data_IF_769212275874
#
_entry.id   IF_769212275874
#
_cell.length_a   1.000
_cell.length_b   1.000
_cell.length_c   1.000
_cell.angle_alpha   90.00
_cell.angle_beta   90.00
_cell.angle_gamma   90.00
#
_symmetry.space_group_name_H-M   'P 1'
#
loop_
_entity.id
_entity.type
_entity.pdbx_description
1 polymer ?
#
# COMPACT_ATOMS: atom_id res chain seq x y z
N UNK A 1 5.07 18.14 -20.08
CA UNK A 1 6.85 17.72 -19.85
C UNK A 1 7.78 17.44 -21.37
N UNK A 2 8.74 17.63 -21.26
CA UNK A 2 9.75 17.57 -22.35
C UNK A 2 10.20 16.26 -22.56
N UNK A 3 11.09 15.95 -23.93
CA UNK A 3 11.99 14.49 -24.17
C UNK A 3 13.27 14.62 -23.37
N UNK A 4 13.84 15.88 -23.25
CA UNK A 4 15.54 15.77 -22.25
C UNK A 4 14.44 14.95 -20.40
N UNK A 5 13.59 16.12 -19.92
CA UNK A 5 13.22 15.54 -18.61
C UNK A 5 12.70 13.55 -18.64
N UNK A 6 11.94 13.65 -19.70
CA UNK A 6 11.39 12.48 -20.21
C UNK A 6 12.27 11.09 -20.29
N UNK A 7 13.42 11.47 -21.17
CA UNK A 7 15.15 10.69 -20.47
C UNK A 7 15.88 10.84 -19.76
N UNK A 8 15.08 11.57 -18.35
CA UNK A 8 16.11 11.35 -17.35
C UNK A 8 15.41 11.00 -16.32
N UNK A 9 14.00 10.93 -16.20
CA UNK A 9 12.86 10.15 -15.41
C UNK A 9 12.86 9.04 -16.04
N UNK A 10 12.84 8.42 -16.91
CA UNK A 10 13.27 7.01 -17.50
C UNK A 10 14.52 6.29 -16.80
N UNK A 11 15.76 6.74 -16.88
CA UNK A 11 17.00 6.45 -16.59
C UNK A 11 17.00 6.85 -14.65
N UNK A 12 16.00 7.97 -14.11
CA UNK A 12 16.13 7.64 -12.50
C UNK A 12 15.33 6.47 -12.00
N UNK A 13 14.13 6.19 -12.81
CA UNK A 13 13.28 4.90 -12.29
C UNK A 13 13.93 3.41 -12.26
N UNK A 14 15.00 3.52 -13.22
CA UNK A 14 15.51 2.38 -13.43
C UNK A 14 16.91 2.56 -12.36
N UNK A 15 17.35 3.56 -12.49
CA UNK A 15 18.53 3.74 -11.71
C UNK A 15 17.88 3.24 -9.98
N UNK A 16 16.56 3.24 -9.61
CA UNK A 16 15.79 3.29 -8.24
C UNK A 16 15.06 2.51 -7.70
N UNK A 17 14.67 1.61 -8.79
CA UNK A 17 13.72 0.45 -8.93
C UNK A 17 13.54 -0.23 -7.79
N UNK A 18 14.64 -0.94 -6.66
CA UNK A 18 14.72 -1.23 -5.43
C UNK A 18 13.87 -0.32 -4.70
N UNK A 19 15.02 1.00 -4.80
CA UNK A 19 14.20 1.87 -3.88
C UNK A 19 12.50 2.43 -3.96
N UNK A 20 12.57 2.18 -5.29
CA UNK A 20 10.65 2.11 -5.32
C UNK A 20 9.99 0.99 -4.79
N UNK A 21 10.59 0.07 -5.14
CA UNK A 21 9.68 -1.34 -4.38
C UNK A 21 9.86 -1.32 -2.77
N UNK A 22 11.45 -0.65 -2.30
CA UNK A 22 11.17 -0.83 -0.48
C UNK A 22 10.28 0.14 0.01
N UNK A 23 9.92 1.70 -0.53
CA UNK A 23 9.24 2.40 -0.01
C UNK A 23 7.49 2.34 -0.47
N UNK A 24 7.49 1.50 -1.85
CA UNK A 24 5.70 0.98 -1.79
C UNK A 24 5.54 -0.16 -0.78
N UNK A 25 6.75 -1.09 -0.71
CA UNK A 25 5.98 -2.26 0.48
C UNK A 25 5.69 -1.34 1.77
N UNK A 26 6.36 -0.42 2.42
CA UNK A 26 6.28 0.66 3.57
C UNK A 26 4.80 1.03 3.50
N UNK A 27 4.34 2.08 2.22
CA UNK A 27 3.28 2.55 2.65
C UNK A 27 2.55 1.43 1.98
N UNK A 28 2.59 0.41 1.59
CA UNK A 28 1.07 -0.45 1.41
C UNK A 28 1.04 -1.29 2.86
N UNK A 29 2.26 -1.84 3.85
CA UNK A 29 1.98 -2.13 5.28
C UNK A 29 1.58 -1.27 6.37
N UNK A 30 1.90 0.31 5.82
CA UNK A 30 1.00 1.64 6.89
C UNK A 30 -0.23 1.16 6.37
N UNK A 31 -0.52 1.36 5.11
CA UNK A 31 -2.03 2.05 4.41
C UNK A 31 -3.05 0.73 4.87
N UNK A 32 -2.70 -1.14 5.13
CA UNK A 32 -3.10 -1.33 5.32
C UNK A 32 -4.08 -1.65 7.15
N UNK A 33 -2.92 -0.67 7.62
CA UNK A 33 -3.39 -0.44 9.09
C UNK A 33 -4.28 0.42 9.03
N UNK A 34 -4.82 1.34 8.03
CA UNK A 34 -5.51 2.62 8.09
C UNK A 34 -7.27 2.10 7.37
N UNK A 35 -7.88 2.45 8.64
CA UNK A 35 -9.51 2.35 8.39
C UNK A 35 -10.16 2.98 7.42
N UNK A 36 -9.74 3.80 6.42
CA UNK A 36 -10.50 4.45 5.23
C UNK A 36 -9.86 4.37 4.31
N UNK A 37 -10.64 4.34 3.12
CA UNK A 37 -10.03 4.17 1.80
C UNK A 37 -9.13 5.11 1.84
N UNK A 38 -8.01 4.74 0.86
CA UNK A 38 -6.71 5.24 1.10
C UNK A 38 -5.93 4.92 -0.57
N UNK A 39 -5.23 5.80 -0.81
CA UNK A 39 -4.53 5.73 -2.16
C UNK A 39 -3.11 5.16 -1.96
N UNK A 40 -2.10 4.47 -2.02
CA UNK A 40 -0.64 4.37 -1.82
C UNK A 40 -0.29 4.99 -3.52
N UNK A 41 0.50 5.89 -3.57
CA UNK A 41 0.70 7.21 -4.46
C UNK A 41 2.74 6.79 -4.33
N UNK A 42 3.04 6.99 -5.03
CA UNK A 42 4.40 6.55 -5.38
C UNK A 42 5.36 7.32 -6.08
N UNK A 43 6.21 8.48 -5.68
CA UNK A 43 6.31 9.33 -6.56
C UNK A 43 8.40 9.31 -6.37
N UNK A 44 9.19 10.02 -7.57
CA UNK A 44 10.10 9.69 -7.95
C UNK A 44 10.65 11.55 -8.45
N UNK A 45 11.34 12.24 -7.76
CA UNK A 45 12.03 12.96 -8.38
C UNK A 45 13.26 13.10 -9.07
N UNK A 46 13.70 13.84 -10.09
CA UNK A 46 14.66 13.95 -11.09
C UNK A 46 15.63 14.11 -10.25
N UNK A 47 16.13 13.94 -8.96
CA UNK A 47 17.39 13.55 -8.29
C UNK A 47 17.20 12.34 -7.92
N UNK A 48 16.10 11.04 -8.21
CA UNK A 48 16.10 10.06 -7.51
C UNK A 48 15.74 9.56 -6.22
N UNK A 49 14.97 10.74 -5.66
CA UNK A 49 14.26 10.52 -4.15
C UNK A 49 13.13 10.28 -4.60
N UNK A 50 12.85 8.67 -3.67
CA UNK A 50 11.64 8.25 -3.91
C UNK A 50 10.63 8.41 -2.72
N UNK A 51 10.02 8.53 -2.99
CA UNK A 51 8.97 9.00 -1.27
C UNK A 51 7.31 8.26 -2.07
N UNK A 52 6.87 7.03 -0.85
CA UNK A 52 5.51 6.79 -1.13
C UNK A 52 4.85 6.99 0.02
N UNK A 53 3.84 6.58 0.00
CA UNK A 53 2.39 7.52 0.89
C UNK A 53 1.55 6.94 0.61
N UNK A 54 0.62 6.40 1.75
CA UNK A 54 -0.92 6.02 2.24
C UNK A 54 -1.57 7.37 2.55
N UNK A 55 -2.35 7.72 1.43
CA UNK A 55 -2.73 9.08 1.68
C UNK A 55 -4.26 8.67 1.11
N UNK A 56 -5.49 9.84 1.63
CA UNK A 56 -6.61 10.12 1.01
C UNK A 56 -6.48 10.55 -0.26
N UNK A 57 -7.44 10.05 -1.46
CA UNK A 57 -7.27 10.09 -2.66
C UNK A 57 -7.17 11.23 -3.48
N UNK A 58 -7.91 12.45 -3.00
CA UNK A 58 -7.03 14.02 -3.46
C UNK A 58 -5.83 14.57 -2.65
N UNK A 59 -4.90 13.63 -2.06
CA UNK A 59 -3.24 14.92 -0.95
C UNK A 59 -3.00 14.31 -2.11
N UNK A 60 -1.76 15.30 -2.07
CA UNK A 60 -0.24 15.66 -3.18
C UNK A 60 -0.96 15.73 -4.26
N UNK A 61 -0.76 17.11 -4.53
CA UNK A 61 -0.47 17.83 -5.44
C UNK A 61 0.94 17.89 -5.84
N UNK A 62 1.99 17.56 -7.47
CA UNK A 62 2.55 17.33 -8.00
C UNK A 62 3.21 18.80 -8.53
N UNK A 63 4.03 18.93 -7.94
CA UNK A 63 4.81 19.72 -8.76
C UNK A 63 5.59 18.96 -9.99
N UNK A 64 4.82 19.61 -11.12
CA UNK A 64 5.03 18.42 -12.24
C UNK A 64 6.49 19.18 -12.58
N UNK A 65 7.16 19.27 -12.86
CA UNK A 65 8.70 20.16 -12.97
C UNK A 65 9.73 19.25 -12.41
N UNK A 66 9.35 18.89 -11.45
CA UNK A 66 10.42 18.08 -10.14
C UNK A 66 10.43 16.57 -10.30
N UNK A 67 9.12 16.27 -9.86
CA UNK A 67 8.64 15.10 -10.02
C UNK A 67 7.42 14.30 -10.55
N UNK A 68 7.26 13.10 -10.78
CA UNK A 68 6.70 12.26 -11.62
C UNK A 68 5.76 11.49 -10.81
N UNK A 69 4.39 11.24 -10.77
CA UNK A 69 3.86 9.72 -9.86
C UNK A 69 4.08 8.68 -10.36
N UNK A 70 4.94 7.42 -10.35
CA UNK A 70 5.25 6.50 -10.78
C UNK A 70 3.89 5.22 -11.18
N UNK A 71 2.73 5.19 -9.70
CA UNK A 71 1.84 4.86 -9.66
C UNK A 71 1.16 4.76 -8.41
N UNK A 72 -0.50 4.54 -8.41
CA UNK A 72 -1.58 5.01 -7.84
C UNK A 72 -1.82 3.23 -7.51
N UNK A 73 -2.07 2.69 -6.39
CA UNK A 73 -3.20 2.19 -6.22
C UNK A 73 -4.20 2.71 -5.36
N UNK A 74 -5.33 2.26 -5.83
CA UNK A 74 -6.81 2.74 -5.09
C UNK A 74 -6.83 1.56 -4.16
N UNK A 75 -6.73 1.63 -2.90
CA UNK A 75 -6.94 0.43 -2.02
C UNK A 75 -8.20 0.57 -1.31
N UNK A 76 -8.46 -0.38 -1.61
CA UNK A 76 -10.30 -0.65 -0.78
C UNK A 76 -9.84 -0.41 0.46
N UNK A 77 -10.95 -0.65 1.31
CA UNK A 77 -10.61 -0.36 2.82
C UNK A 77 -9.93 -1.58 3.34
N UNK A 78 -9.09 -1.77 3.60
CA UNK A 78 -8.56 -3.34 3.93
C UNK A 78 -9.72 -3.60 5.13
N UNK A 79 -10.54 -3.76 5.71
CA UNK A 79 -10.78 -4.00 6.66
C UNK A 79 -10.58 -5.68 7.01
N UNK A 80 -10.11 -6.07 7.87
CA UNK A 80 -9.68 -6.91 8.69
C UNK A 80 -10.27 -7.88 8.64
N UNK A 81 -11.91 -7.65 8.73
CA UNK A 81 -13.23 -8.52 8.12
C UNK A 81 -12.92 -8.97 6.91
N UNK A 82 -12.06 -8.66 5.82
CA UNK A 82 -11.94 -10.28 5.27
C UNK A 82 -11.19 -10.87 5.61
N UNK A 83 -10.41 -10.20 5.66
CA UNK A 83 -8.99 -11.45 6.48
C UNK A 83 -8.81 -12.72 7.85
N UNK A 84 -10.04 -11.88 8.60
CA UNK A 84 -10.25 -13.34 9.47
C UNK A 84 -11.62 -13.94 9.97
N UNK A 85 -12.70 -13.57 8.87
CA UNK A 85 -13.98 -14.15 8.65
C UNK A 85 -14.53 -13.30 10.37
N UNK A 86 -15.31 -14.26 11.10
CA UNK A 86 -16.40 -13.65 12.06
C UNK A 86 -15.60 -12.92 13.34
N UNK A 87 -14.37 -12.69 13.19
CA UNK A 87 -13.83 -11.49 13.84
C UNK A 87 -14.00 -10.14 13.35
N UNK A 88 -15.32 -9.76 13.58
CA UNK A 88 -15.78 -9.17 12.42
C UNK A 88 -15.74 -7.28 12.67
N UNK A 89 -14.57 -6.76 13.83
CA UNK A 89 -14.85 -5.67 14.41
C UNK A 89 -13.89 -5.24 15.35
N UNK A 90 -12.24 -5.49 14.57
CA UNK A 90 -11.84 -5.24 16.11
C UNK A 90 -10.06 -5.17 15.16
N UNK A 91 -9.74 -3.49 15.09
CA UNK A 91 -8.26 -3.73 14.38
C UNK A 91 -7.20 -3.87 14.94
N UNK A 92 -7.17 -3.80 16.39
CA UNK A 92 -6.14 -4.43 17.22
C UNK A 92 -6.72 -5.39 18.40
N UNK A 93 -5.49 -6.37 18.88
CA UNK A 93 -5.88 -6.90 20.03
C UNK A 93 -6.72 -6.14 20.97
N UNK A 94 -6.58 -4.89 21.80
CA UNK A 94 -7.07 -4.38 22.36
C UNK A 94 -8.63 -3.75 21.82
N UNK A 95 -8.79 -3.54 20.88
CA UNK A 95 -9.90 -3.61 20.38
C UNK A 95 -10.63 -5.34 20.18
N UNK A 96 -9.94 -5.75 19.52
CA UNK A 96 -10.52 -7.35 19.80
C UNK A 96 -11.08 -7.85 21.28
N UNK A 97 -10.14 -7.54 22.09
CA UNK A 97 -10.37 -7.78 24.11
C UNK A 97 -12.08 -7.28 24.05
N UNK A 98 -12.06 -5.55 23.55
CA UNK A 98 -13.23 -5.05 23.93
C UNK A 98 -14.28 -4.97 23.86
N UNK A 99 -14.72 -5.48 22.20
CA UNK A 99 -15.50 -6.13 21.71
C UNK A 99 -15.87 -8.05 21.77
N UNK A 100 -15.07 -8.88 22.30
CA UNK A 100 -15.24 -9.66 22.92
C UNK A 100 -16.22 -9.34 24.15
N UNK A 101 -15.65 -8.49 24.90
CA UNK A 101 -16.20 -7.76 26.49
C UNK A 101 -17.65 -7.24 26.12
N UNK A 102 -18.13 -6.79 25.20
CA UNK A 102 -19.22 -5.39 24.80
C UNK A 102 -20.04 -5.92 23.99
N UNK A 103 -19.77 -6.36 22.71
CA UNK A 103 -20.66 -6.81 21.50
C UNK A 103 -21.09 -8.34 21.79
N UNK A 104 -22.14 -8.81 22.45
CA UNK A 104 -22.53 -9.84 23.28
C UNK A 104 -24.05 -10.17 22.09
N UNK A 105 -23.69 -11.07 21.38
CA UNK A 105 -25.08 -12.15 20.60
C UNK A 105 -24.60 -13.43 19.97
N UNK A 106 -23.71 -14.49 20.29
CA UNK A 106 -23.64 -15.21 19.72
C UNK A 106 -22.22 -15.64 19.02
N UNK A 107 -21.16 -15.29 19.92
CA UNK A 107 -19.89 -16.08 19.21
C UNK A 107 -19.53 -17.28 20.76
N UNK A 108 -19.16 -17.98 20.10
CA UNK A 108 -18.79 -19.13 20.60
C UNK A 108 -17.17 -18.97 21.56
N UNK A 109 -17.33 -18.22 22.30
CA UNK A 109 -16.08 -18.10 23.01
C UNK A 109 -14.80 -19.40 22.92
N UNK A 110 -15.21 -20.64 23.21
CA UNK A 110 -14.30 -21.35 22.91
C UNK A 110 -13.16 -22.12 21.75
N UNK A 111 -13.98 -21.09 20.86
CA UNK A 111 -13.35 -21.06 19.20
C UNK A 111 -12.51 -19.98 19.30
N UNK A 112 -12.72 -18.91 20.00
CA UNK A 112 -12.01 -17.22 20.10
C UNK A 112 -10.39 -17.35 21.41
N UNK A 113 -10.77 -18.04 22.10
CA UNK A 113 -9.47 -18.12 23.15
C UNK A 113 -8.53 -18.87 22.47
N UNK A 114 -8.51 -19.07 21.64
CA UNK A 114 -6.91 -19.34 20.97
C UNK A 114 -6.44 -18.56 20.38
N UNK A 115 -7.04 -17.63 20.00
CA UNK A 115 -6.28 -16.22 20.04
C UNK A 115 -5.67 -15.63 21.02
N UNK A 116 -4.33 -15.15 21.38
CA UNK A 116 -3.58 -14.46 22.18
C UNK A 116 -3.20 -13.21 21.00
N UNK A 117 -2.42 -12.66 21.74
CA UNK A 117 -2.26 -11.01 21.37
C UNK A 117 -1.25 -11.53 20.24
N UNK A 118 -0.37 -11.99 20.50
CA UNK A 118 0.81 -12.84 19.38
C UNK A 118 0.07 -13.64 18.38
N UNK A 119 -0.44 -14.81 18.52
CA UNK A 119 -1.62 -15.23 17.79
C UNK A 119 -1.80 -14.42 16.75
N UNK A 120 -2.68 -13.44 17.17
CA UNK A 120 -3.52 -12.61 16.71
C UNK A 120 -2.41 -11.51 15.52
N UNK A 121 -1.46 -11.07 15.97
CA UNK A 121 -0.41 -10.12 15.70
C UNK A 121 0.48 -11.20 14.26
N UNK A 122 0.58 -12.29 14.70
CA UNK A 122 1.28 -12.98 13.59
C UNK A 122 0.48 -13.14 12.46
N UNK A 123 -0.99 -13.54 13.01
CA UNK A 123 -1.70 -13.68 11.34
C UNK A 123 -2.24 -12.60 10.71
N UNK A 124 -2.57 -11.17 11.19
CA UNK A 124 -2.24 -9.88 10.57
C UNK A 124 -0.92 -9.92 9.50
N UNK A 125 0.56 -10.38 10.29
CA UNK A 125 1.29 -9.85 9.48
C UNK A 125 1.44 -11.33 8.88
N UNK A 126 1.16 -12.44 8.59
CA UNK A 126 0.90 -13.16 7.65
C UNK A 126 0.42 -13.03 6.17
N UNK A 127 -1.20 -12.63 6.65
CA UNK A 127 -1.80 -12.04 5.53
C UNK A 127 -1.24 -10.43 5.16
N UNK A 128 -0.73 -9.79 5.49
CA UNK A 128 0.23 -8.44 4.72
C UNK A 128 1.06 -9.24 3.91
N UNK A 129 1.90 -9.93 4.33
CA UNK A 129 2.77 -10.65 3.50
C UNK A 129 2.29 -11.57 2.58
N UNK A 130 1.64 -12.37 2.54
CA UNK A 130 0.20 -12.97 1.29
C UNK A 130 0.09 -11.90 0.65
N UNK A 131 -0.44 -10.97 1.10
CA UNK A 131 -1.22 -9.83 -0.23
C UNK A 131 0.09 -8.81 -0.83
N UNK A 132 1.46 -9.04 -0.19
CA UNK A 132 2.15 -8.07 -0.75
C UNK A 132 2.79 -8.47 -2.22
N UNK A 133 2.61 -9.65 -2.20
CA UNK A 133 2.61 -10.38 -3.84
C UNK A 133 2.24 -10.19 -4.79
N UNK A 134 0.65 -9.93 -4.56
CA UNK A 134 -0.51 -9.26 -5.46
C UNK A 134 0.12 -7.79 -5.81
N UNK A 135 0.40 -7.34 -4.72
CA UNK A 135 0.95 -5.94 -4.66
C UNK A 135 1.51 -5.59 -5.51
N UNK A 136 3.03 -6.24 -5.06
CA UNK A 136 4.23 -6.53 -6.29
C UNK A 136 3.96 -6.80 -7.80
N UNK A 137 3.04 -7.44 -7.74
CA UNK A 137 2.62 -7.69 -9.26
C UNK A 137 2.16 -6.31 -9.80
N UNK A 138 1.13 -5.66 -9.85
CA UNK A 138 0.54 -4.60 -9.64
C UNK A 138 1.90 -3.46 -10.24
N UNK A 139 2.39 -3.08 -8.91
CA UNK A 139 3.26 -2.24 -8.80
C UNK A 139 4.34 -2.31 -10.39
N UNK A 140 4.74 -3.67 -10.74
CA UNK A 140 5.86 -4.08 -11.30
C UNK A 140 5.04 -3.22 -12.77
N UNK A 141 3.47 -3.92 -13.18
CA UNK A 141 3.26 -3.44 -14.08
C UNK A 141 2.80 -1.70 -14.23
N UNK A 142 2.59 -1.19 -13.43
CA UNK A 142 2.72 0.21 -13.20
C UNK A 142 3.81 1.32 -13.35
N UNK A 143 4.83 0.51 -12.90
CA UNK A 143 6.13 1.08 -12.99
C UNK A 143 6.59 1.01 -14.80
N UNK A 144 6.20 -0.06 -15.22
CA UNK A 144 6.19 -0.47 -16.53
C UNK A 144 5.58 0.10 -17.72
N UNK A 145 4.35 0.84 -16.93
CA UNK A 145 3.37 1.19 -17.89
C UNK A 145 3.43 3.02 -17.94
N UNK A 146 4.49 3.51 -16.78
CA UNK A 146 5.00 4.72 -16.09
C UNK A 146 5.94 4.89 -17.41
N UNK A 147 6.99 3.99 -17.27
CA UNK A 147 7.89 3.76 -18.28
C UNK A 147 8.01 3.76 -19.88
N UNK A 148 6.41 3.38 -20.40
CA UNK A 148 5.98 3.24 -21.73
C UNK A 148 5.36 4.80 -21.89
N UNK A 149 4.59 5.33 -21.44
CA UNK A 149 3.95 6.52 -21.06
C UNK A 149 5.30 7.73 -21.91
N UNK A 150 6.54 7.71 -20.75
CA UNK A 150 7.76 8.17 -21.00
C UNK A 150 8.44 7.73 -22.38
N UNK A 151 8.21 6.69 -22.72
CA UNK A 151 8.93 6.97 -23.61
C UNK A 151 8.56 7.09 -25.12
N UNK A 152 6.97 6.85 -24.78
CA UNK A 152 6.19 7.43 -25.62
C UNK A 152 6.56 9.14 -26.23
N UNK A 153 6.63 10.36 -24.99
CA UNK A 153 7.15 11.11 -24.87
C UNK A 153 8.50 11.57 -25.38
N UNK A 154 9.45 10.35 -25.91
CA UNK A 154 10.76 10.63 -26.24
C UNK A 154 10.91 10.55 -27.46
N UNK A 155 10.15 9.72 -28.25
CA UNK A 155 9.77 8.99 -29.46
C UNK A 155 8.98 10.12 -30.56
N UNK A 156 8.22 10.70 -29.83
CA UNK A 156 7.18 11.30 -30.27
C UNK A 156 7.96 12.95 -30.75
#
# INVERSE_FOLDING_TARGET
MNKQKARRFLRVIDMNIDKIKEEAIKAFKESCLIKETNNIKIYIDIQGKVEAIAVQTWAKLLDDDKEINIFTLNQAPTHLNDMLGEICYVNDYEEFENWCENEWENLDWDSYKKFNKENFEEIAERNIDDSTSVFLEELQKGIESCKQELQNIVEN
#
